data_IF_411123423164
#
_entry.id   IF_411123423164
#
_cell.length_a   1.000
_cell.length_b   1.000
_cell.length_c   1.000
_cell.angle_alpha   90.00
_cell.angle_beta   90.00
_cell.angle_gamma   90.00
#
_symmetry.space_group_name_H-M   'P 1'
#
loop_
_entity.id
_entity.type
_entity.pdbx_description
1 polymer ?
#
# COMPACT_ATOMS: atom_id res chain seq x y z
N UNK A 1 -6.02 -11.16 13.99
CA UNK A 1 -4.84 -11.84 14.17
C UNK A 1 -4.27 -10.96 12.56
N UNK A 2 -4.90 -11.42 11.32
CA UNK A 2 -4.94 -10.79 10.28
C UNK A 2 -4.32 -9.25 9.78
N UNK A 3 -5.27 -8.15 10.57
CA UNK A 3 -5.35 -7.12 10.54
C UNK A 3 -3.70 -6.00 10.84
N UNK A 4 -3.44 -6.64 11.74
CA UNK A 4 -1.85 -5.78 11.92
C UNK A 4 -0.99 -6.20 10.73
N UNK A 5 -0.94 -7.50 9.96
CA UNK A 5 0.20 -8.13 9.21
C UNK A 5 -0.28 -7.08 7.61
N UNK A 6 -1.71 -6.86 7.45
CA UNK A 6 -2.17 -5.77 6.46
C UNK A 6 -1.73 -4.61 6.43
N UNK A 7 -1.75 -3.74 7.77
CA UNK A 7 -1.25 -2.61 7.94
C UNK A 7 0.48 -2.34 7.99
N UNK A 8 0.83 -3.55 8.51
CA UNK A 8 2.65 -3.51 8.24
C UNK A 8 3.17 -3.62 7.09
N UNK A 9 2.32 -4.76 5.97
CA UNK A 9 2.90 -4.38 4.80
C UNK A 9 2.42 -3.28 3.71
N UNK A 10 1.30 -3.09 4.20
CA UNK A 10 1.12 -1.51 3.38
C UNK A 10 2.41 -0.54 3.95
N UNK A 11 1.87 -0.48 4.82
CA UNK A 11 3.21 0.72 5.95
C UNK A 11 4.93 0.59 4.97
N UNK A 12 5.04 -0.83 5.00
CA UNK A 12 6.50 -0.95 4.63
C UNK A 12 7.10 -0.71 3.31
N UNK A 13 5.85 -1.34 2.51
CA UNK A 13 5.65 -0.92 0.68
C UNK A 13 5.60 0.17 0.20
N UNK A 14 4.86 1.05 1.10
CA UNK A 14 4.11 2.80 0.89
C UNK A 14 5.60 3.43 1.54
N UNK A 15 6.34 3.15 2.24
CA UNK A 15 8.13 3.90 3.07
C UNK A 15 9.24 3.28 1.82
N UNK A 16 8.95 2.63 1.32
CA UNK A 16 9.83 1.54 -0.19
C UNK A 16 9.50 2.54 -1.00
N UNK A 17 8.51 2.52 -1.79
CA UNK A 17 8.20 3.33 -2.67
C UNK A 17 8.12 5.30 -2.62
N UNK A 18 8.16 5.30 -1.34
CA UNK A 18 8.59 6.67 -0.79
C UNK A 18 10.02 7.33 -0.90
N UNK A 19 10.56 6.23 -0.56
CA UNK A 19 12.31 6.36 -0.26
C UNK A 19 12.42 6.63 -2.10
N UNK A 20 12.23 5.67 -2.93
CA UNK A 20 12.41 5.67 -4.25
C UNK A 20 12.25 6.39 -5.15
N UNK A 21 10.53 7.42 -4.37
CA UNK A 21 10.41 8.46 -4.90
C UNK A 21 11.28 10.06 -4.59
N UNK A 22 11.16 9.67 -3.22
CA UNK A 22 12.44 11.08 -2.89
C UNK A 22 13.88 11.16 -3.81
N UNK A 23 14.08 10.13 -3.32
CA UNK A 23 15.72 9.66 -4.35
C UNK A 23 15.49 10.25 -5.71
N UNK A 24 14.30 9.83 -6.44
CA UNK A 24 14.06 10.38 -7.72
C UNK A 24 14.11 11.72 -8.04
N UNK A 25 13.56 12.34 -6.99
CA UNK A 25 13.21 13.76 -7.22
C UNK A 25 14.16 14.29 -7.06
N UNK A 26 14.86 14.25 -6.10
CA UNK A 26 16.43 14.55 -5.45
C UNK A 26 17.65 14.10 -6.86
N UNK A 27 17.76 13.23 -7.66
CA UNK A 27 18.48 13.04 -8.78
C UNK A 27 18.09 13.38 -10.02
N UNK A 28 16.67 13.37 -10.42
CA UNK A 28 16.23 13.76 -11.57
C UNK A 28 15.22 15.09 -11.71
N UNK A 29 15.22 15.89 -10.85
CA UNK A 29 14.40 16.93 -10.89
C UNK A 29 12.69 16.83 -10.45
N UNK A 30 12.26 17.50 -10.35
CA UNK A 30 10.27 17.60 -9.75
C UNK A 30 9.51 16.99 -11.83
N UNK A 31 10.49 17.66 -12.79
CA UNK A 31 9.62 17.50 -13.69
C UNK A 31 9.59 16.37 -14.89
N UNK A 32 10.63 15.34 -14.30
CA UNK A 32 10.24 13.84 -14.45
C UNK A 32 9.20 13.14 -13.81
N UNK A 33 8.27 13.30 -13.12
CA UNK A 33 7.08 12.56 -12.53
C UNK A 33 5.64 11.86 -13.37
N UNK A 34 5.92 12.00 -14.61
CA UNK A 34 5.29 11.52 -15.80
C UNK A 34 5.17 10.18 -15.88
N UNK A 35 4.41 9.28 -15.69
CA UNK A 35 4.39 7.93 -15.68
C UNK A 35 4.86 7.34 -14.40
N UNK A 36 5.59 8.22 -13.71
CA UNK A 36 6.30 7.31 -12.44
C UNK A 36 5.28 6.87 -11.12
N UNK A 37 4.07 7.65 -10.90
CA UNK A 37 3.36 7.09 -10.36
C UNK A 37 2.26 5.42 -10.86
N UNK A 38 2.27 5.70 -11.87
CA UNK A 38 1.71 4.60 -12.34
C UNK A 38 2.60 3.27 -12.58
N UNK A 39 3.99 3.69 -12.89
CA UNK A 39 4.99 2.53 -12.41
C UNK A 39 4.92 2.03 -11.13
N UNK A 40 4.60 2.79 -9.98
CA UNK A 40 4.69 2.39 -8.62
C UNK A 40 3.09 1.64 -8.03
N UNK A 41 2.01 2.63 -8.61
CA UNK A 41 1.03 1.31 -8.65
C UNK A 41 1.09 0.10 -9.62
N UNK A 42 1.69 -0.13 -10.21
CA UNK A 42 2.14 -1.46 -11.11
C UNK A 42 2.78 -2.46 -9.91
N UNK A 43 3.85 -1.67 -9.35
CA UNK A 43 4.63 -2.84 -8.19
C UNK A 43 3.79 -3.04 -7.11
N UNK A 44 2.90 -2.00 -6.91
CA UNK A 44 2.15 -2.19 -5.72
C UNK A 44 0.73 -3.58 -5.88
N UNK A 45 0.16 -3.82 -7.25
CA UNK A 45 -0.24 -4.67 -8.18
C UNK A 45 0.13 -5.87 -7.99
N UNK A 46 1.26 -5.74 -8.76
CA UNK A 46 2.57 -7.40 -8.18
C UNK A 46 2.74 -7.45 -6.66
N UNK A 47 3.23 -7.02 -5.59
CA UNK A 47 3.32 -7.38 -4.74
C UNK A 47 2.16 -7.56 -3.75
N UNK A 48 1.25 -6.88 -4.17
CA UNK A 48 -0.08 -7.09 -2.92
C UNK A 48 -0.70 -8.71 -3.59
N UNK A 49 -0.61 -8.74 -5.05
CA UNK A 49 -1.00 -10.38 -5.68
C UNK A 49 -0.04 -11.27 -4.99
N UNK A 50 1.23 -11.41 -4.99
CA UNK A 50 2.22 -12.37 -4.24
C UNK A 50 2.35 -12.21 -2.75
N UNK A 51 1.58 -10.62 -2.44
CA UNK A 51 1.53 -11.42 -0.82
C UNK A 51 0.33 -11.66 -0.40
N UNK A 52 -0.29 -11.02 -1.27
CA UNK A 52 -2.21 -11.04 -0.88
C UNK A 52 -1.90 -12.77 -0.87
N UNK A 53 -1.86 -13.45 -1.97
CA UNK A 53 -1.63 -15.11 -1.75
C UNK A 53 -1.41 -15.65 -1.02
N UNK A 54 -0.20 -15.28 -0.42
CA UNK A 54 0.87 -15.79 0.50
C UNK A 54 0.08 -15.97 1.37
N UNK A 55 -0.54 -14.17 2.34
CA UNK A 55 -1.29 -14.61 3.58
C UNK A 55 -2.82 -15.30 3.58
N UNK A 56 -3.49 -15.04 2.28
CA UNK A 56 -4.95 -15.72 2.06
C UNK A 56 -4.36 -17.36 2.46
N UNK A 57 -3.54 -17.71 2.03
CA UNK A 57 -3.13 -19.25 1.95
C UNK A 57 -2.90 -19.42 3.66
N UNK A 58 -2.21 -18.53 4.51
CA UNK A 58 -1.85 -18.77 5.62
C UNK A 58 -3.11 -18.65 6.63
N UNK A 59 -4.50 -17.84 6.51
CA UNK A 59 -5.64 -17.83 6.64
C UNK A 59 -5.87 -18.71 6.68
N UNK A 60 -6.20 -19.36 5.20
CA UNK A 60 -6.88 -21.21 4.91
C UNK A 60 -6.78 -22.07 5.75
N UNK A 61 -5.22 -21.86 5.77
CA UNK A 61 -4.49 -23.17 7.18
C UNK A 61 -4.67 -23.13 8.53
N UNK A 62 -4.77 -21.73 8.70
CA UNK A 62 -5.26 -21.63 10.25
C UNK A 62 -6.80 -21.95 10.53
N UNK A 63 -7.48 -21.09 9.49
CA UNK A 63 -9.20 -21.26 9.92
C UNK A 63 -10.33 -21.94 9.27
N UNK A 64 -9.29 -22.64 8.10
CA UNK A 64 -10.02 -23.34 7.11
C UNK A 64 -11.17 -22.40 5.97
N UNK A 65 -11.66 -21.31 6.62
CA UNK A 65 -12.42 -20.69 5.70
C UNK A 65 -11.42 -20.19 4.34
N UNK A 66 -12.39 -20.85 3.06
CA UNK A 66 -11.62 -20.11 1.82
C UNK A 66 -11.94 -18.92 1.76
N UNK A 67 -13.13 -18.40 2.09
CA UNK A 67 -13.38 -16.99 2.03
C UNK A 67 -13.39 -16.09 2.56
N UNK A 68 -12.75 -16.60 4.05
CA UNK A 68 -11.56 -15.19 4.71
C UNK A 68 -10.57 -15.34 4.05
N UNK A 69 -9.89 -16.68 3.39
CA UNK A 69 -8.68 -16.37 2.52
C UNK A 69 -9.09 -15.56 1.47
N UNK A 70 -10.17 -14.71 0.74
CA UNK A 70 -10.32 -14.25 -0.04
C UNK A 70 -10.22 -12.72 0.10
N UNK A 71 -10.94 -12.69 1.18
CA UNK A 71 -11.06 -11.25 2.39
C UNK A 71 -10.36 -10.94 2.40
N UNK A 72 -9.00 -11.43 2.79
CA UNK A 72 -7.71 -11.17 3.16
C UNK A 72 -6.54 -11.14 2.02
N UNK A 73 -7.20 -12.13 0.57
CA UNK A 73 -6.16 -11.61 -0.17
C UNK A 73 -6.93 -10.16 -1.21
N UNK A 74 -8.04 -9.92 -0.88
CA UNK A 74 -8.29 -8.69 -1.64
C UNK A 74 -8.33 -7.54 -0.75
N UNK A 75 -8.18 -7.42 0.42
CA UNK A 75 -7.58 -6.39 1.46
C UNK A 75 -6.21 -6.06 1.17
N UNK A 76 -5.21 -7.05 1.34
CA UNK A 76 -3.89 -7.25 1.02
C UNK A 76 -3.90 -6.22 -0.53
N UNK A 77 -4.21 -6.80 -1.37
CA UNK A 77 -4.14 -6.49 -2.55
C UNK A 77 -4.47 -5.45 -3.05
N UNK A 78 -5.61 -4.88 -2.75
CA UNK A 78 -5.95 -3.19 -2.47
C UNK A 78 -5.00 -2.50 -1.57
N UNK A 79 -4.57 -2.73 -0.39
CA UNK A 79 -3.62 -2.25 0.16
C UNK A 79 -2.13 -1.72 -0.21
N UNK A 80 -1.87 -2.73 -0.91
CA UNK A 80 -0.77 -2.50 -1.46
C UNK A 80 -0.89 -1.77 -2.94
N UNK A 81 -1.80 -1.57 -3.61
CA UNK A 81 -2.07 -0.36 -4.46
C UNK A 81 -2.07 0.55 -4.30
N UNK A 82 -2.71 1.20 -2.84
CA UNK A 82 -2.49 2.10 -2.04
C UNK A 82 -1.34 2.74 -1.69
N UNK A 83 -0.64 1.70 -0.97
CA UNK A 83 0.56 1.81 -0.82
C UNK A 83 1.57 2.87 -1.62
N UNK A 84 1.44 1.80 -2.89
CA UNK A 84 2.59 2.23 -3.93
C UNK A 84 2.01 3.92 -4.51
N UNK A 85 0.91 3.77 -4.51
CA UNK A 85 -0.08 5.17 -4.95
C UNK A 85 0.26 6.46 -3.81
N UNK A 86 0.23 6.20 -2.51
CA UNK A 86 0.78 7.52 -1.77
C UNK A 86 2.03 7.41 -1.82
N UNK A 87 2.70 6.40 -1.85
CA UNK A 87 4.36 6.40 -1.81
C UNK A 87 5.20 7.25 -2.70
N UNK A 88 4.42 7.27 -3.82
CA UNK A 88 4.75 7.90 -4.97
C UNK A 88 3.79 9.24 -5.22
N UNK A 89 2.96 9.37 -4.82
CA UNK A 89 1.79 10.50 -5.32
C UNK A 89 2.47 11.86 -4.34
N UNK A 90 2.38 10.91 -2.86
CA UNK A 90 2.48 12.33 -1.68
C UNK A 90 3.48 13.08 -2.22
N UNK A 91 4.57 12.40 -1.89
CA UNK A 91 5.95 13.19 -2.10
C UNK A 91 6.09 13.92 -3.22
N UNK A 92 5.90 13.46 -4.16
CA UNK A 92 5.78 14.27 -5.88
C UNK A 92 4.50 15.10 -5.28
N UNK A 93 3.61 15.73 -4.28
CA UNK A 93 3.01 16.48 -4.37
C UNK A 93 3.24 17.39 -3.19
N UNK A 94 3.90 17.20 -2.45
CA UNK A 94 4.38 17.85 -1.25
C UNK A 94 5.87 18.86 -2.14
N UNK A 95 7.09 18.26 -2.91
CA UNK A 95 7.41 18.89 -3.55
C UNK A 95 6.84 20.04 -4.69
N UNK A 96 5.99 19.63 -4.99
CA UNK A 96 5.60 20.46 -6.45
C UNK A 96 4.87 21.70 -5.30
N UNK A 97 4.37 21.56 -3.63
CA UNK A 97 4.02 22.53 -3.41
C UNK A 97 5.23 23.14 -2.29
N UNK A 98 6.56 23.07 -3.05
CA UNK A 98 8.08 23.80 -2.33
C UNK A 98 8.25 22.93 -0.76
N UNK A 99 7.49 21.90 -0.47
CA UNK A 99 7.34 20.89 0.85
C UNK A 99 8.23 19.97 0.82
N UNK A 100 9.07 20.44 1.97
CA UNK A 100 10.32 19.17 1.79
C UNK A 100 9.72 17.77 2.24
N UNK A 101 9.71 16.81 1.36
CA UNK A 101 8.67 15.52 1.55
C UNK A 101 9.88 14.76 2.33
N UNK A 102 10.53 14.74 2.57
CA UNK A 102 11.58 14.07 3.79
C UNK A 102 10.98 13.93 4.98
N UNK A 103 9.74 14.96 5.59
CA UNK A 103 9.71 15.70 6.83
C UNK A 103 8.42 14.56 7.14
N UNK A 104 7.91 14.85 5.93
CA UNK A 104 5.81 14.78 5.99
C UNK A 104 5.49 13.41 5.46
N UNK A 105 6.12 13.05 4.46
CA UNK A 105 5.82 12.07 3.07
C UNK A 105 5.62 10.46 4.62
N UNK A 106 6.27 10.45 5.16
CA UNK A 106 6.54 9.20 6.17
C UNK A 106 5.09 8.70 7.07
N UNK A 107 5.08 9.57 7.87
CA UNK A 107 3.36 9.71 8.80
C UNK A 107 2.51 9.82 7.49
N UNK A 108 2.36 10.44 6.43
CA UNK A 108 0.99 10.61 5.40
C UNK A 108 0.39 9.54 4.78
N UNK A 109 2.16 8.41 4.56
CA UNK A 109 1.69 7.53 4.16
C UNK A 109 1.22 6.53 5.04
N UNK A 110 2.02 6.17 6.13
CA UNK A 110 1.41 5.00 7.08
C UNK A 110 0.09 5.04 7.57
N UNK A 111 -0.66 6.65 7.63
CA UNK A 111 -1.90 6.68 8.53
C UNK A 111 -2.95 6.65 7.02
N UNK A 112 -2.46 6.95 5.83
CA UNK A 112 -3.45 6.64 4.25
C UNK A 112 -3.36 5.22 4.56
N UNK A 113 -2.41 4.41 4.82
CA UNK A 113 -2.26 2.54 3.93
C UNK A 113 -3.15 1.86 5.26
N UNK A 114 -2.55 2.43 6.60
CA UNK A 114 -3.82 1.73 7.90
C UNK A 114 -4.91 2.40 7.76
N UNK A 115 -5.40 3.21 7.46
CA UNK A 115 -6.89 3.32 7.70
C UNK A 115 -7.50 2.98 5.68
N UNK A 116 -6.75 2.71 4.95
CA UNK A 116 -7.32 1.92 3.87
C UNK A 116 -7.20 0.31 4.15
N UNK A 117 -6.02 0.13 5.06
CA UNK A 117 -5.74 -1.41 5.05
C UNK A 117 -6.96 -1.78 5.71
N UNK A 118 -7.08 -1.44 6.96
CA UNK A 118 -8.54 -1.73 7.82
C UNK A 118 -9.29 -1.60 7.26
N UNK A 119 -9.96 -0.41 6.86
CA UNK A 119 -10.99 -0.13 6.02
C UNK A 119 -11.81 -1.18 5.03
N UNK A 120 -10.42 -1.66 4.34
CA UNK A 120 -10.53 -2.57 3.08
C UNK A 120 -11.12 -4.09 3.59
N UNK A 121 -10.47 -4.58 4.78
CA UNK A 121 -10.22 -5.81 5.53
C UNK A 121 -12.07 -5.52 5.87
N UNK A 122 -11.95 -4.74 6.57
CA UNK A 122 -13.31 -4.95 7.52
C UNK A 122 -14.71 -4.71 6.64
N UNK A 123 -14.78 -4.03 5.78
CA UNK A 123 -15.38 -3.68 4.41
C UNK A 123 -16.04 -5.06 3.86
N UNK A 124 -15.06 -5.63 3.56
CA UNK A 124 -14.78 -6.35 2.97
C UNK A 124 -15.38 -8.12 3.69
N UNK A 125 -15.04 -7.84 4.57
CA UNK A 125 -15.37 -9.09 5.72
C UNK A 125 -16.94 -8.83 5.80
N UNK A 126 -17.29 -7.70 6.54
CA UNK A 126 -18.49 -7.43 6.49
C UNK A 126 -19.92 -7.85 5.30
N UNK A 127 -19.40 -7.53 4.11
CA UNK A 127 -20.06 -8.25 2.78
C UNK A 127 -20.29 -10.16 2.52
N UNK A 128 -18.72 -10.34 2.83
CA UNK A 128 -18.21 -11.83 2.14
C UNK A 128 -19.00 -12.77 3.50
N UNK A 129 -18.73 -12.61 4.66
CA UNK A 129 -18.82 -12.98 5.53
C UNK A 129 -19.57 -13.08 6.48
N UNK A 130 -20.55 -12.26 6.31
CA UNK A 130 -21.76 -12.28 7.21
C UNK A 130 -22.81 -11.70 5.92
#
# INVERSE_FOLDING_TARGET
FLAPIIAAMGGSSGTQSLAVTIRRITLQGSGSTRGFVAKEILVGLVNGAVLGVGIALLAFLIDGNVMLGLVVLLAMWGNQIVAGFAGAFIPTRLDRAGIDPSIASSVFVHTLTDLLGFFLLLWLASHLLL
#
